data_IF_815132242115
#
_entry.id   IF_815132242115
#
_cell.length_a   1.000
_cell.length_b   1.000
_cell.length_c   1.000
_cell.angle_alpha   90.00
_cell.angle_beta   90.00
_cell.angle_gamma   90.00
#
_symmetry.space_group_name_H-M   'P 1'
#
loop_
_entity.id
_entity.type
_entity.pdbx_description
1 polymer ?
#
# COMPACT_ATOMS: atom_id res chain seq x y z
N UNK A 1 11.42 16.87 -0.96
CA UNK A 1 12.20 15.61 -0.10
C UNK A 1 11.28 14.78 -0.06
N UNK A 2 12.11 13.50 -0.28
CA UNK A 2 11.32 12.04 -0.71
C UNK A 2 12.14 11.22 0.68
N UNK A 3 11.32 10.50 1.13
CA UNK A 3 11.31 9.41 2.61
C UNK A 3 10.87 7.97 1.77
N UNK A 4 11.43 7.29 2.21
CA UNK A 4 11.25 5.83 2.19
C UNK A 4 10.75 4.85 3.63
N UNK A 5 10.20 4.43 3.75
CA UNK A 5 9.66 3.39 4.80
C UNK A 5 9.26 2.31 4.38
N UNK A 6 9.44 1.32 5.78
CA UNK A 6 9.97 0.12 5.49
C UNK A 6 8.58 -0.50 6.84
N UNK A 7 7.76 -1.39 6.52
CA UNK A 7 6.96 -1.92 7.20
C UNK A 7 7.26 -3.30 6.96
N UNK A 8 7.96 -3.96 8.11
CA UNK A 8 8.18 -5.70 8.36
C UNK A 8 7.96 -6.19 9.35
N UNK A 9 7.40 -5.28 10.87
CA UNK A 9 6.96 -5.70 11.93
C UNK A 9 5.51 -6.62 11.36
N UNK A 10 5.59 -8.19 12.15
CA UNK A 10 4.64 -9.09 11.79
C UNK A 10 3.63 -8.21 12.77
N UNK A 11 3.46 -7.85 13.48
CA UNK A 11 1.81 -7.71 14.08
C UNK A 11 1.24 -5.98 13.64
N UNK A 12 2.24 -5.34 12.61
CA UNK A 12 1.68 -4.06 12.34
C UNK A 12 1.08 -4.36 11.13
N UNK A 13 1.18 -5.72 10.24
CA UNK A 13 1.21 -5.79 9.03
C UNK A 13 -0.09 -6.85 9.26
N UNK A 14 -0.24 -7.40 10.09
CA UNK A 14 -1.42 -8.18 10.49
C UNK A 14 -2.36 -7.77 10.91
N UNK A 15 -2.33 -6.31 11.19
CA UNK A 15 -3.50 -5.10 11.58
C UNK A 15 -3.81 -4.31 10.15
N UNK A 16 -2.80 -4.35 8.99
CA UNK A 16 -2.78 -3.35 8.10
C UNK A 16 -3.90 -4.61 6.96
N UNK A 17 -3.59 -5.48 7.20
CA UNK A 17 -4.32 -6.79 5.88
C UNK A 17 -5.53 -7.04 6.41
N UNK A 18 -6.53 -7.18 5.25
CA UNK A 18 -7.92 -7.30 5.30
C UNK A 18 -7.65 -9.21 5.24
N UNK A 19 -8.96 -9.89 5.10
CA UNK A 19 -8.92 -11.14 5.26
C UNK A 19 -8.17 -12.00 3.99
N UNK A 20 -9.08 -11.00 3.05
CA UNK A 20 -8.99 -11.44 1.52
C UNK A 20 -7.06 -11.49 0.89
N UNK A 21 -6.26 -10.33 1.68
CA UNK A 21 -5.30 -10.34 1.68
C UNK A 21 -4.61 -11.20 1.91
N UNK A 22 -4.39 -11.78 3.63
CA UNK A 22 -3.87 -12.54 3.72
C UNK A 22 -4.22 -14.34 3.48
N UNK A 23 -5.36 -14.19 2.63
CA UNK A 23 -5.45 -15.37 1.89
C UNK A 23 -4.55 -15.57 0.55
N UNK A 24 -4.65 -14.68 0.03
CA UNK A 24 -3.38 -14.64 -0.98
C UNK A 24 -2.41 -14.59 -1.04
N UNK A 25 -1.80 -13.84 0.06
CA UNK A 25 -0.70 -14.41 1.11
C UNK A 25 -0.24 -15.48 0.99
N UNK A 26 -0.80 -16.47 1.85
CA UNK A 26 -0.87 -17.75 1.77
C UNK A 26 -0.68 -18.40 0.71
N UNK A 27 -1.52 -17.98 -0.58
CA UNK A 27 -1.23 -19.17 -1.31
C UNK A 27 -0.19 -18.72 -2.30
N UNK A 28 0.56 -17.84 -2.24
CA UNK A 28 1.60 -17.05 -2.69
C UNK A 28 2.89 -17.82 -2.14
N UNK A 29 2.78 -17.90 -0.45
CA UNK A 29 3.82 -18.73 0.41
C UNK A 29 4.27 -20.41 0.12
N UNK A 30 2.73 -20.87 -0.28
CA UNK A 30 2.45 -22.12 -0.43
C UNK A 30 3.37 -22.38 -2.35
N UNK A 31 3.17 -21.69 -2.84
CA UNK A 31 3.06 -21.25 -4.28
C UNK A 31 5.25 -21.52 -4.24
N UNK A 32 5.75 -20.42 -3.68
CA UNK A 32 6.96 -20.05 -3.75
C UNK A 32 7.92 -21.21 -2.74
N UNK A 33 7.14 -22.37 -1.96
CA UNK A 33 7.55 -23.69 -1.12
C UNK A 33 7.74 -24.47 -1.94
N UNK A 34 6.92 -23.85 -3.26
CA UNK A 34 6.96 -25.41 -4.18
C UNK A 34 8.05 -25.97 -5.16
N UNK A 35 8.52 -24.56 -4.94
CA UNK A 35 9.01 -24.16 -6.39
C UNK A 35 10.63 -24.51 -5.69
N UNK A 36 11.68 -25.45 -6.41
CA UNK A 36 13.23 -25.95 -5.89
C UNK A 36 13.95 -24.05 -6.42
N UNK A 37 13.93 -23.46 -5.83
CA UNK A 37 14.92 -22.32 -6.24
C UNK A 37 15.95 -22.65 -5.95
N UNK A 38 17.32 -22.61 -7.20
CA UNK A 38 18.38 -22.56 -6.70
C UNK A 38 19.30 -21.64 -7.05
N UNK A 39 19.05 -20.33 -7.62
CA UNK A 39 19.84 -19.38 -7.38
C UNK A 39 18.76 -18.01 -6.83
N UNK A 40 19.14 -17.44 -5.94
CA UNK A 40 18.41 -16.34 -4.87
C UNK A 40 18.98 -15.44 -5.15
N UNK A 41 18.98 -14.26 -5.64
CA UNK A 41 19.73 -12.72 -5.55
C UNK A 41 19.29 -11.92 -4.33
N UNK A 42 19.43 -11.27 -4.24
CA UNK A 42 18.68 -10.34 -3.04
C UNK A 42 17.71 -9.38 -3.35
N UNK A 43 17.74 -9.22 -4.84
CA UNK A 43 16.42 -8.56 -5.05
C UNK A 43 15.39 -9.53 -5.69
N UNK A 44 15.60 -10.76 -5.53
CA UNK A 44 14.13 -12.00 -5.82
C UNK A 44 14.02 -12.21 -4.40
N UNK A 45 14.61 -11.90 -3.10
CA UNK A 45 14.30 -11.93 -1.51
C UNK A 45 13.53 -10.84 -1.58
N UNK A 46 13.85 -9.66 -2.23
CA UNK A 46 12.78 -8.72 -1.71
C UNK A 46 11.72 -8.32 -2.36
N UNK A 47 11.60 -9.08 -3.23
CA UNK A 47 10.27 -9.34 -3.81
C UNK A 47 9.68 -10.35 -3.38
N UNK A 48 10.38 -11.60 -3.07
CA UNK A 48 9.15 -11.94 -2.36
C UNK A 48 9.00 -11.85 -1.09
N UNK A 49 9.83 -11.09 -0.27
CA UNK A 49 9.15 -10.68 0.96
C UNK A 49 7.70 -9.72 0.65
N UNK A 50 7.66 -9.02 -0.36
CA UNK A 50 6.85 -7.91 -1.00
C UNK A 50 5.26 -8.95 -1.16
N UNK A 51 5.84 -9.61 -2.28
CA UNK A 51 4.79 -10.79 -2.79
C UNK A 51 4.06 -11.70 -1.19
N UNK A 52 4.35 -12.02 -0.86
CA UNK A 52 4.41 -12.95 0.59
C UNK A 52 3.62 -11.80 1.72
N UNK A 53 3.49 -10.68 1.72
CA UNK A 53 2.96 -9.74 2.51
C UNK A 53 3.98 -9.50 4.00
N UNK A 54 5.19 -9.82 3.80
CA UNK A 54 6.53 -9.95 4.91
C UNK A 54 7.09 -8.63 4.98
N UNK A 55 6.79 -7.61 4.12
CA UNK A 55 7.48 -6.26 3.93
C UNK A 55 6.55 -5.65 2.76
N UNK A 56 6.10 -4.10 3.54
CA UNK A 56 5.55 -3.00 3.00
C UNK A 56 6.48 -1.95 2.69
N UNK A 57 6.79 -1.34 1.70
CA UNK A 57 7.79 -0.22 1.24
C UNK A 57 6.69 1.00 0.73
N UNK A 58 6.83 2.18 1.60
CA UNK A 58 6.31 3.08 1.17
C UNK A 58 7.03 4.18 0.68
N UNK A 59 6.98 4.52 -0.49
CA UNK A 59 8.15 5.98 -0.32
C UNK A 59 6.57 7.37 -0.63
N UNK A 60 7.41 8.81 0.01
CA UNK A 60 6.61 9.81 -0.27
C UNK A 60 7.47 11.14 -0.68
N UNK A 61 7.15 11.61 -1.51
CA UNK A 61 7.45 12.58 -1.92
C UNK A 61 6.48 13.82 -1.25
N UNK A 62 7.15 15.19 -1.24
CA UNK A 62 6.96 16.49 -0.88
C UNK A 62 8.02 17.43 -1.74
N UNK A 63 6.93 18.36 -2.39
CA UNK A 63 7.95 19.32 -2.84
C UNK A 63 8.08 20.52 -2.26
N UNK A 64 7.19 20.74 -1.16
CA UNK A 64 7.17 21.94 -0.89
C UNK A 64 7.75 21.69 1.09
N UNK A 65 7.74 20.54 1.65
CA UNK A 65 8.00 20.18 3.01
C UNK A 65 7.02 20.16 3.52
N UNK A 66 5.92 20.25 3.25
CA UNK A 66 4.42 20.67 3.93
C UNK A 66 3.60 19.80 3.57
N UNK A 67 3.25 19.31 2.38
CA UNK A 67 2.11 18.91 1.58
C UNK A 67 2.75 17.58 1.02
N UNK A 68 2.37 16.43 0.97
CA UNK A 68 2.69 15.06 0.35
C UNK A 68 1.80 15.47 -1.15
N UNK A 69 2.52 15.08 -2.09
CA UNK A 69 1.87 15.32 -3.47
C UNK A 69 1.88 14.09 -4.64
N UNK A 70 2.89 13.20 -3.67
CA UNK A 70 3.28 11.92 -4.31
C UNK A 70 3.31 11.16 -3.19
N UNK A 71 3.26 9.40 -3.73
CA UNK A 71 3.67 8.16 -2.98
C UNK A 71 3.37 7.30 -4.02
N UNK A 72 4.65 6.32 -3.54
CA UNK A 72 4.76 4.83 -3.92
C UNK A 72 4.11 3.69 -3.21
N UNK A 73 3.52 3.02 -2.84
CA UNK A 73 3.03 1.58 -2.77
C UNK A 73 3.54 0.48 -3.06
N UNK A 74 4.98 -0.01 -2.41
CA UNK A 74 5.08 -1.56 -2.94
C UNK A 74 4.68 -2.44 -1.69
N UNK A 75 3.70 -3.66 -2.65
CA UNK A 75 3.27 -4.71 -1.33
C UNK A 75 1.87 -4.16 -1.80
N UNK A 76 1.27 -5.02 -0.94
CA UNK A 76 -0.42 -5.02 -1.24
C UNK A 76 -0.95 -4.53 0.22
N UNK A 77 -1.58 -3.07 0.20
CA UNK A 77 -2.76 -3.11 1.09
C UNK A 77 -3.50 -2.16 0.77
N UNK A 78 -4.94 -2.63 0.54
CA UNK A 78 -5.96 -1.41 0.40
C UNK A 78 -5.99 -0.68 1.38
N UNK A 79 -5.96 -1.17 2.82
CA UNK A 79 -6.01 -0.16 4.16
C UNK A 79 -4.95 0.70 3.95
N UNK A 80 -3.57 0.52 3.14
CA UNK A 80 -2.51 1.80 3.64
C UNK A 80 -3.00 2.26 2.19
N UNK A 81 -3.10 2.12 1.18
CA UNK A 81 -3.51 2.29 0.11
C UNK A 81 -4.34 3.23 0.42
N UNK A 82 -5.75 3.33 0.84
CA UNK A 82 -6.76 4.05 1.35
C UNK A 82 -6.39 4.94 1.92
N UNK A 83 -5.62 4.55 3.06
CA UNK A 83 -4.71 5.66 3.99
C UNK A 83 -4.11 6.74 3.45
N UNK A 84 -3.08 6.07 2.72
CA UNK A 84 -1.98 7.18 1.85
C UNK A 84 -2.79 8.52 0.97
N UNK A 85 -3.61 7.43 0.05
CA UNK A 85 -4.79 8.20 -0.76
C UNK A 85 -5.33 9.53 0.11
N UNK A 86 -5.95 9.65 1.06
CA UNK A 86 -6.45 10.25 2.19
C UNK A 86 -5.34 11.37 2.74
N UNK A 87 -4.28 10.95 3.20
CA UNK A 87 -3.60 11.95 3.27
C UNK A 87 -2.55 12.63 2.27
N UNK A 88 -2.85 12.39 1.34
CA UNK A 88 -1.92 13.26 -0.01
C UNK A 88 -3.20 14.44 -0.32
N UNK A 89 -4.40 14.02 0.10
CA UNK A 89 -5.70 14.66 -0.42
C UNK A 89 -5.79 15.06 -1.38
N UNK A 90 -6.43 16.02 -2.14
CA UNK A 90 -6.73 16.09 -3.44
C UNK A 90 -7.14 17.62 -3.79
N UNK A 91 -6.59 18.40 -4.71
CA UNK A 91 -6.91 20.00 -4.84
C UNK A 91 -8.22 19.97 -5.29
N UNK A 92 -8.19 21.26 -4.64
CA UNK A 92 -10.22 21.78 -4.80
C UNK A 92 -10.61 21.78 -6.26
N UNK A 93 -9.69 21.78 -7.44
CA UNK A 93 -10.09 21.73 -8.74
C UNK A 93 -10.44 20.77 -9.49
N UNK A 94 -10.07 19.76 -8.27
CA UNK A 94 -9.88 18.04 -8.91
C UNK A 94 -11.35 17.22 -8.25
N UNK A 95 -11.82 18.11 -7.23
CA UNK A 95 -13.27 17.67 -6.23
C UNK A 95 -14.41 17.81 -7.31
N UNK A 96 -14.39 17.38 -8.33
CA UNK A 96 -15.52 17.34 -9.76
C UNK A 96 -15.94 15.42 -9.15
N UNK A 97 -17.25 15.36 -9.05
CA UNK A 97 -17.74 13.82 -8.61
C UNK A 97 -17.95 12.82 -10.61
N UNK A 98 -17.33 13.76 -11.22
CA UNK A 98 -17.64 13.08 -12.67
C UNK A 98 -15.93 13.19 -12.37
N UNK A 99 -15.31 13.15 -12.24
CA UNK A 99 -13.56 13.25 -12.20
C UNK A 99 -13.58 11.81 -11.32
N UNK A 100 -12.75 10.31 -11.74
CA UNK A 100 -12.34 9.14 -11.64
C UNK A 100 -11.19 9.13 -9.77
N UNK A 101 -10.43 10.44 -10.14
CA UNK A 101 -9.52 10.57 -8.96
C UNK A 101 -10.85 10.97 -7.62
N UNK A 102 -11.43 11.94 -8.10
CA UNK A 102 -12.11 12.45 -6.75
C UNK A 102 -13.33 10.99 -6.43
N UNK A 103 -13.62 10.27 -7.22
CA UNK A 103 -14.37 9.32 -6.49
C UNK A 103 -13.61 8.54 -6.32
N UNK A 104 -12.39 7.96 -6.78
CA UNK A 104 -11.13 7.35 -5.86
C UNK A 104 -11.27 7.99 -4.52
N UNK A 105 -10.76 9.12 -4.30
CA UNK A 105 -10.96 9.62 -3.09
C UNK A 105 -11.98 9.77 -1.92
N UNK A 106 -12.75 9.92 -2.68
CA UNK A 106 -14.20 9.24 -1.85
C UNK A 106 -14.70 8.09 -1.01
N UNK A 107 -14.27 7.01 -2.21
CA UNK A 107 -13.51 5.72 -1.44
C UNK A 107 -13.01 5.30 -0.89
N UNK A 108 -11.46 5.88 -0.77
CA UNK A 108 -10.61 6.19 0.08
C UNK A 108 -11.21 7.22 1.61
N UNK A 109 -11.96 7.85 1.69
CA UNK A 109 -12.72 8.51 2.89
C UNK A 109 -13.02 7.54 3.64
N UNK A 110 -14.28 7.13 2.89
CA UNK A 110 -15.26 5.59 3.45
C UNK A 110 -14.82 4.89 4.01
N UNK A 111 -13.67 4.20 3.07
CA UNK A 111 -12.87 3.21 3.38
C UNK A 111 -11.86 3.43 5.12
N UNK A 112 -11.90 4.85 5.24
CA UNK A 112 -11.25 5.14 6.61
C UNK A 112 -11.65 5.44 7.22
N UNK A 113 -13.30 5.51 7.22
CA UNK A 113 -14.15 6.31 7.96
C UNK A 113 -14.84 7.75 8.26
N UNK A 114 -14.07 8.16 7.38
CA UNK A 114 -14.37 9.68 7.52
C UNK A 114 -15.81 10.58 6.71
N UNK A 115 -16.39 9.26 6.06
CA UNK A 115 -17.33 9.74 5.99
C UNK A 115 -18.52 8.98 6.10
N UNK A 116 -19.51 9.45 7.15
CA UNK A 116 -20.83 8.22 7.46
C UNK A 116 -21.82 7.87 6.63
N UNK A 117 -22.18 7.03 6.91
CA UNK A 117 -23.10 6.56 6.14
C UNK A 117 -24.58 7.35 6.11
#
# INVERSE_FOLDING_TARGET
MEKCYKIEHKDVLARVFNSEEKTNFAEIIQLNQSEEHTDFDEQDYFNNEIQEGRLIVIFLASTDGTYINYFNLLGHSEKVYHKLTVLMGLEKEECNIEKPIFQEYLQALAATGYLED
#
